data_IF_286898215837
#
_entry.id   IF_286898215837
#
_cell.length_a   1.000
_cell.length_b   1.000
_cell.length_c   1.000
_cell.angle_alpha   90.00
_cell.angle_beta   90.00
_cell.angle_gamma   90.00
#
_symmetry.space_group_name_H-M   'P 1'
#
loop_
_entity.id
_entity.type
_entity.pdbx_description
1 polymer ?
#
# COMPACT_ATOMS: atom_id res chain seq x y z
N UNK A 1 -11.80 11.69 0.26
CA UNK A 1 -11.45 10.22 0.99
C UNK A 1 -12.16 9.02 2.25
N UNK A 2 -12.48 9.83 3.30
CA UNK A 2 -13.61 9.41 4.23
C UNK A 2 -14.72 8.72 3.65
N UNK A 3 -15.40 9.74 3.25
CA UNK A 3 -16.51 8.91 2.55
C UNK A 3 -16.39 8.00 1.94
N UNK A 4 -15.63 7.83 1.16
CA UNK A 4 -15.85 6.79 0.40
C UNK A 4 -15.08 5.37 0.50
N UNK A 5 -14.17 5.78 2.03
CA UNK A 5 -13.82 4.60 2.79
C UNK A 5 -14.79 3.87 3.61
N UNK A 6 -16.05 4.02 3.31
CA UNK A 6 -17.23 4.22 4.04
C UNK A 6 -18.32 3.54 3.01
N UNK A 7 -17.79 3.88 1.72
CA UNK A 7 -18.68 3.26 0.41
C UNK A 7 -17.94 2.08 0.32
N UNK A 8 -17.04 1.70 0.61
CA UNK A 8 -16.26 0.24 0.16
C UNK A 8 -14.78 0.60 -0.34
N UNK A 9 -14.48 1.86 -0.45
CA UNK A 9 -12.94 1.86 -1.17
C UNK A 9 -12.05 1.56 -0.20
N UNK A 10 -11.27 0.60 -0.78
CA UNK A 10 -10.51 0.12 -0.02
C UNK A 10 -9.07 0.00 -0.39
N UNK A 11 -8.53 0.46 -1.26
CA UNK A 11 -6.93 0.42 -2.09
C UNK A 11 -6.95 1.81 -2.35
N UNK A 12 -5.80 2.81 -1.76
CA UNK A 12 -5.58 4.11 -2.53
C UNK A 12 -4.31 4.47 -3.57
N UNK A 13 -4.34 3.53 -4.04
CA UNK A 13 -3.06 3.14 -5.44
C UNK A 13 -1.85 3.72 -4.48
N UNK A 14 -0.73 4.41 -5.81
CA UNK A 14 0.49 4.58 -4.96
C UNK A 14 0.45 5.91 -4.74
N UNK A 15 1.40 6.13 -3.69
CA UNK A 15 1.25 7.55 -2.97
C UNK A 15 2.84 7.86 -2.22
N UNK A 16 3.23 8.84 -2.49
CA UNK A 16 4.61 9.08 -2.55
C UNK A 16 5.02 10.85 -1.97
N UNK A 17 5.82 10.48 -0.50
CA UNK A 17 5.87 11.57 -0.03
C UNK A 17 7.28 12.45 -0.26
N UNK A 18 8.28 11.66 -1.23
CA UNK A 18 9.63 12.45 -1.89
C UNK A 18 8.91 13.02 -3.45
N UNK A 19 8.55 12.30 -4.08
CA UNK A 19 8.11 12.03 -5.54
C UNK A 19 7.16 13.22 -6.25
N UNK A 20 6.47 14.33 -7.00
CA UNK A 20 5.59 14.68 -7.42
C UNK A 20 4.69 13.92 -7.70
N UNK A 21 3.71 14.15 -7.71
CA UNK A 21 2.43 13.26 -8.79
C UNK A 21 2.70 13.73 -10.37
N UNK A 22 3.02 12.69 -10.96
CA UNK A 22 3.58 12.78 -12.39
C UNK A 22 1.98 12.45 -13.32
N UNK A 23 0.98 11.85 -12.71
CA UNK A 23 -0.34 11.95 -12.88
C UNK A 23 -1.21 13.04 -13.16
N UNK A 24 -1.00 13.82 -11.63
CA UNK A 24 -1.48 14.50 -11.10
C UNK A 24 -1.07 15.95 -10.59
N UNK A 25 -0.25 16.61 -11.35
CA UNK A 25 1.03 17.26 -10.95
C UNK A 25 0.31 18.55 -10.33
N UNK A 26 -1.05 18.92 -10.42
CA UNK A 26 -1.70 20.37 -9.41
C UNK A 26 -2.20 19.74 -7.78
N UNK A 27 -1.66 18.18 -8.15
CA UNK A 27 -2.34 17.90 -6.47
C UNK A 27 -1.34 16.92 -6.21
N UNK A 28 -0.59 17.27 -5.20
CA UNK A 28 0.73 16.87 -4.44
C UNK A 28 0.09 15.70 -3.38
N UNK A 29 1.10 14.82 -3.27
CA UNK A 29 0.36 13.54 -2.03
C UNK A 29 0.18 14.15 -0.56
N UNK A 30 -0.62 13.36 -0.65
CA UNK A 30 -0.71 13.51 0.89
C UNK A 30 0.02 13.09 1.81
N UNK A 31 0.95 13.75 3.03
CA UNK A 31 1.45 13.02 4.06
C UNK A 31 0.79 11.93 4.44
N UNK A 32 1.90 11.00 5.11
CA UNK A 32 2.13 9.98 5.22
C UNK A 32 1.01 9.71 6.53
N UNK A 33 1.44 10.64 7.41
CA UNK A 33 0.98 10.73 9.10
C UNK A 33 -0.22 11.25 8.63
N UNK A 34 -0.44 11.96 7.72
CA UNK A 34 -1.96 12.85 7.64
C UNK A 34 -3.15 11.53 7.37
N UNK A 35 -2.42 10.99 6.50
CA UNK A 35 -3.26 9.74 5.89
C UNK A 35 -3.60 8.66 6.93
N UNK A 36 -2.84 8.31 7.32
CA UNK A 36 -2.78 7.26 8.77
C UNK A 36 -3.70 7.99 9.67
N UNK A 37 -3.90 8.87 10.10
CA UNK A 37 -4.70 9.69 10.56
C UNK A 37 -6.08 9.72 10.32
N UNK A 38 -6.44 10.47 9.38
CA UNK A 38 -7.52 10.09 8.62
C UNK A 38 -8.25 8.72 8.22
N UNK A 39 -7.38 7.90 8.10
CA UNK A 39 -7.75 6.35 8.05
C UNK A 39 -8.53 5.69 8.95
N UNK A 40 -7.36 5.44 10.08
CA UNK A 40 -7.50 5.28 11.74
C UNK A 40 -8.86 5.92 12.20
N UNK A 41 -8.92 7.44 12.25
CA UNK A 41 -10.03 8.29 12.68
C UNK A 41 -11.32 7.49 11.99
N UNK A 42 -11.18 7.19 10.66
CA UNK A 42 -12.69 6.33 10.15
C UNK A 42 -12.76 4.63 10.78
N UNK A 43 -12.19 4.78 11.26
CA UNK A 43 -12.00 2.98 11.60
C UNK A 43 -11.53 1.91 11.17
N UNK A 44 -10.40 2.61 9.98
CA UNK A 44 -9.97 1.30 9.13
C UNK A 44 -8.25 1.42 9.47
N UNK A 45 -7.57 0.26 8.76
CA UNK A 45 -6.31 0.26 8.82
C UNK A 45 -5.43 0.32 7.71
N UNK A 46 -4.52 1.67 7.71
CA UNK A 46 -3.78 1.85 6.65
C UNK A 46 -2.40 0.78 6.64
N UNK A 47 -2.74 -0.09 5.57
CA UNK A 47 -1.36 -1.02 5.16
C UNK A 47 -0.54 -0.84 4.33
N UNK A 48 0.59 -0.85 3.89
CA UNK A 48 1.43 -0.93 2.29
C UNK A 48 0.56 -1.93 1.74
N UNK A 49 0.85 -2.45 0.56
CA UNK A 49 0.56 -3.52 -0.36
C UNK A 49 2.18 -3.26 -0.89
N UNK A 50 2.63 -4.13 -1.81
CA UNK A 50 3.76 -4.47 -2.73
C UNK A 50 2.79 -3.74 -3.95
N UNK A 51 3.57 -3.65 -5.34
CA UNK A 51 3.07 -3.51 -6.59
C UNK A 51 1.90 -4.35 -6.98
N UNK A 52 1.66 -5.77 -5.96
CA UNK A 52 0.97 -6.99 -6.23
C UNK A 52 -0.42 -6.85 -4.92
N UNK A 53 -1.17 -6.92 -5.79
CA UNK A 53 -2.54 -7.44 -4.21
C UNK A 53 -1.91 -8.60 -3.41
N UNK A 54 -2.51 -8.38 -2.17
CA UNK A 54 -1.97 -9.90 -1.71
C UNK A 54 -2.34 -10.95 -1.79
N UNK A 55 -3.17 -11.20 -2.32
CA UNK A 55 -4.19 -12.61 -2.88
C UNK A 55 -2.85 -13.05 -4.10
N UNK A 56 -2.02 -12.19 -5.04
CA UNK A 56 -0.82 -12.33 -5.33
C UNK A 56 -0.12 -12.36 -5.20
N UNK A 57 0.66 -11.92 -4.32
CA UNK A 57 1.55 -11.90 -3.18
C UNK A 57 1.52 -13.28 -2.33
N UNK A 58 0.83 -13.88 -2.76
CA UNK A 58 0.26 -15.44 -1.73
C UNK A 58 0.07 -16.63 -2.69
N UNK A 59 0.24 -15.72 -4.01
CA UNK A 59 0.08 -17.79 -5.36
C UNK A 59 1.41 -17.37 -5.95
N UNK A 60 1.92 -18.57 -5.84
CA UNK A 60 3.91 -18.94 -6.11
C UNK A 60 3.21 -18.99 -7.77
N UNK A 61 2.11 -19.17 -8.48
CA UNK A 61 2.21 -19.68 -9.59
C UNK A 61 2.08 -18.48 -10.70
N UNK A 62 1.63 -17.26 -9.77
CA UNK A 62 1.34 -16.11 -10.34
C UNK A 62 2.36 -15.03 -10.89
N UNK A 63 3.74 -15.83 -10.71
CA UNK A 63 4.83 -14.80 -10.84
C UNK A 63 6.35 -16.01 -11.07
N UNK A 64 7.31 -15.58 -11.72
CA UNK A 64 8.59 -16.54 -11.57
C UNK A 64 9.08 -16.54 -10.33
N UNK A 65 10.11 -17.37 -10.33
CA UNK A 65 10.98 -17.69 -9.16
C UNK A 65 12.13 -16.67 -8.81
N UNK A 66 12.36 -15.71 -9.41
CA UNK A 66 12.63 -14.77 -9.44
C UNK A 66 11.97 -13.54 -8.82
N UNK A 67 11.14 -13.39 -9.01
CA UNK A 67 10.04 -12.44 -8.48
C UNK A 67 9.90 -12.64 -6.84
N UNK A 68 9.46 -14.04 -7.05
CA UNK A 68 9.05 -14.68 -5.97
C UNK A 68 9.51 -14.26 -4.66
N UNK A 69 11.18 -14.73 -4.71
CA UNK A 69 12.35 -14.23 -4.09
C UNK A 69 12.46 -13.06 -3.37
N UNK A 70 11.81 -12.15 -4.22
CA UNK A 70 11.77 -10.74 -3.99
C UNK A 70 10.57 -10.83 -2.94
N UNK A 71 9.52 -11.23 -3.46
CA UNK A 71 8.08 -10.98 -2.79
C UNK A 71 8.35 -11.61 -1.44
N UNK A 72 8.77 -13.02 -1.32
CA UNK A 72 8.66 -13.64 0.18
C UNK A 72 9.99 -12.81 0.99
N UNK A 73 10.53 -11.79 0.44
CA UNK A 73 11.78 -11.15 1.29
C UNK A 73 10.66 -10.09 2.14
N UNK A 74 10.41 -9.25 1.68
CA UNK A 74 9.17 -7.88 1.24
C UNK A 74 7.80 -7.92 1.88
N UNK A 75 7.24 -9.09 1.88
CA UNK A 75 5.94 -9.51 2.28
C UNK A 75 5.67 -10.27 3.42
N UNK A 76 4.56 -9.73 4.33
CA UNK A 76 4.26 -10.38 5.99
C UNK A 76 3.75 -11.68 5.19
N UNK A 77 2.58 -12.42 6.22
CA UNK A 77 2.27 -13.78 5.99
C UNK A 77 0.49 -13.50 5.52
N UNK A 78 0.28 -12.30 5.45
CA UNK A 78 -0.78 -11.82 4.57
C UNK A 78 -0.67 -10.84 3.55
N UNK A 79 0.63 -11.31 2.70
CA UNK A 79 0.59 -10.86 1.19
C UNK A 79 0.91 -8.55 1.20
N UNK A 80 0.90 -8.41 2.69
CA UNK A 80 1.35 -7.15 2.89
C UNK A 80 3.02 -6.77 2.82
N UNK A 81 3.15 -5.30 2.21
CA UNK A 81 4.65 -5.30 2.54
C UNK A 81 4.74 -4.96 4.27
N UNK A 82 6.05 -5.98 4.12
CA UNK A 82 6.90 -5.57 5.75
C UNK A 82 6.59 -4.31 6.20
N UNK A 83 6.66 -3.98 7.07
CA UNK A 83 7.04 -2.75 7.86
C UNK A 83 8.56 -2.56 8.57
N UNK A 84 8.92 -1.74 7.36
CA UNK A 84 10.28 -0.95 7.49
C UNK A 84 10.72 -1.29 9.07
N UNK A 85 11.72 -2.44 9.28
CA UNK A 85 12.26 -2.64 10.51
C UNK A 85 12.95 -1.12 10.96
N UNK A 86 12.43 -0.40 12.36
CA UNK A 86 13.49 0.68 12.50
C UNK A 86 15.13 0.34 12.79
N UNK A 87 16.21 0.33 11.95
CA UNK A 87 17.37 0.27 11.99
C UNK A 87 17.87 1.21 13.18
#
# INVERSE_FOLDING_TARGET
MVPFLREGANDLGGISEITPDFINPEHPWPKLVELKRRVEGAGFKLKERLPLYPKYALDPSFMSEEVRRVVCRLADERGYRLSPQKG
#
